data_IF_584731935780
#
_entry.id   IF_584731935780
#
_cell.length_a   1.000
_cell.length_b   1.000
_cell.length_c   1.000
_cell.angle_alpha   90.00
_cell.angle_beta   90.00
_cell.angle_gamma   90.00
#
_symmetry.space_group_name_H-M   'P 1'
#
loop_
_entity.id
_entity.type
_entity.pdbx_description
1 polymer ?
#
# COMPACT_ATOMS: atom_id res chain seq x y z
N UNK A 1 0.57 5.74 17.92
CA UNK A 1 0.02 6.13 16.49
C UNK A 1 0.55 5.09 15.60
N UNK A 2 -0.43 4.09 15.25
CA UNK A 2 -0.31 3.19 14.37
C UNK A 2 -0.17 3.60 13.35
N UNK A 3 0.44 3.42 12.56
CA UNK A 3 0.78 3.62 10.90
C UNK A 3 0.61 2.87 10.28
N UNK A 4 -0.47 1.91 10.07
CA UNK A 4 -1.08 0.68 9.57
C UNK A 4 -1.01 1.31 8.17
N UNK A 5 -0.93 2.34 7.70
CA UNK A 5 -1.06 2.53 6.11
C UNK A 5 0.43 2.57 6.03
N UNK A 6 1.53 2.95 6.59
CA UNK A 6 2.74 2.36 6.01
C UNK A 6 3.32 1.43 6.05
N UNK A 7 2.43 0.49 7.28
CA UNK A 7 2.87 -0.68 6.96
C UNK A 7 2.33 -1.68 5.59
N UNK A 8 0.99 -1.14 5.44
CA UNK A 8 0.38 -1.98 4.41
C UNK A 8 1.52 -1.48 2.65
N UNK A 9 1.92 -0.04 2.83
CA UNK A 9 2.58 0.40 1.58
C UNK A 9 3.53 -0.30 1.40
N UNK A 10 4.55 -0.72 3.02
CA UNK A 10 5.96 -1.54 2.60
C UNK A 10 5.51 -2.45 2.29
N UNK A 11 4.51 -3.47 2.70
CA UNK A 11 4.05 -5.01 2.36
C UNK A 11 3.50 -5.01 1.15
N UNK A 12 2.90 -4.12 0.24
CA UNK A 12 2.44 -3.97 -1.01
C UNK A 12 3.98 -3.80 -1.72
N UNK A 13 5.12 -2.88 -1.48
CA UNK A 13 6.34 -2.71 -2.02
C UNK A 13 7.29 -4.20 -2.08
N UNK A 14 6.85 -4.85 -0.83
CA UNK A 14 7.50 -5.62 -0.62
C UNK A 14 6.74 -7.09 -1.51
N UNK A 15 5.80 -7.24 -1.66
CA UNK A 15 5.06 -8.24 -2.20
C UNK A 15 5.56 -7.73 -4.05
N UNK A 16 5.69 -6.80 -4.28
CA UNK A 16 5.90 -6.08 -5.59
C UNK A 16 7.72 -5.91 -6.12
N UNK A 17 7.99 -6.37 -5.34
CA UNK A 17 9.69 -6.57 -5.44
C UNK A 17 10.27 -4.93 -4.93
N UNK A 18 9.61 -3.79 -5.18
CA UNK A 18 9.94 -2.69 -5.11
C UNK A 18 10.19 -2.14 -3.72
N UNK A 19 10.32 -2.54 -2.50
CA UNK A 19 10.51 -2.33 -1.84
C UNK A 19 12.07 -1.77 -1.29
N UNK A 20 13.06 -2.75 -1.44
CA UNK A 20 14.50 -2.03 -1.88
C UNK A 20 14.52 -0.63 -2.46
N UNK A 21 13.99 -0.87 -3.94
CA UNK A 21 13.58 0.37 -4.42
C UNK A 21 13.78 1.62 -3.82
N UNK A 22 12.61 1.71 -2.92
CA UNK A 22 11.67 2.60 -1.83
C UNK A 22 12.53 2.83 -0.50
N UNK A 23 13.36 1.95 -0.13
CA UNK A 23 14.21 2.00 1.16
C UNK A 23 15.47 2.89 0.53
N UNK A 24 15.93 2.72 -0.51
CA UNK A 24 16.99 3.20 -1.17
C UNK A 24 16.89 4.12 -1.80
N UNK A 25 15.58 4.58 -2.72
CA UNK A 25 15.47 6.21 -3.29
C UNK A 25 14.08 6.37 -3.04
N UNK A 26 13.64 6.11 -1.80
CA UNK A 26 11.97 6.43 -1.29
C UNK A 26 11.02 6.46 -2.68
N UNK A 27 9.70 6.33 -2.06
CA UNK A 27 9.16 6.66 -2.73
C UNK A 27 8.62 7.42 -4.64
N UNK A 28 9.30 8.19 -4.45
CA UNK A 28 9.55 9.38 -5.57
C UNK A 28 10.69 8.64 -7.00
N UNK A 29 11.28 7.20 -6.59
CA UNK A 29 11.84 6.74 -7.31
C UNK A 29 11.23 5.64 -8.05
N UNK A 30 9.70 5.41 -7.50
CA UNK A 30 8.67 4.47 -8.52
C UNK A 30 7.75 4.95 -9.86
N UNK A 31 7.40 5.04 -10.70
CA UNK A 31 7.52 4.66 -11.97
C UNK A 31 5.97 5.17 -11.29
N UNK A 32 4.92 6.37 -12.17
CA UNK A 32 3.54 5.99 -11.96
C UNK A 32 2.96 4.67 -12.05
N UNK A 33 3.77 3.55 -13.12
CA UNK A 33 2.95 1.98 -13.02
C UNK A 33 2.75 1.41 -11.24
N UNK A 34 4.30 1.63 -11.45
CA UNK A 34 4.23 0.64 -10.03
C UNK A 34 4.36 1.42 -8.58
N UNK A 35 4.37 2.91 -8.48
CA UNK A 35 3.30 3.74 -7.89
C UNK A 35 1.47 3.56 -7.27
N UNK A 36 0.97 3.50 -8.93
CA UNK A 36 -0.32 3.65 -8.97
C UNK A 36 -0.65 1.98 -8.62
N UNK A 37 0.43 0.91 -9.04
CA UNK A 37 -0.13 -0.57 -8.11
C UNK A 37 -0.51 -0.81 -6.97
N UNK A 38 0.37 0.33 -6.02
CA UNK A 38 1.06 0.12 -4.69
C UNK A 38 -0.46 0.69 -4.16
N UNK A 39 -1.00 2.30 -4.12
CA UNK A 39 -2.01 2.68 -4.56
C UNK A 39 -3.45 2.26 -4.55
N UNK A 40 -3.26 1.46 -5.87
CA UNK A 40 -4.63 0.49 -6.47
C UNK A 40 -4.94 -0.32 -5.28
N UNK A 41 -4.10 -1.60 -5.06
CA UNK A 41 -3.71 -2.73 -3.91
C UNK A 41 -4.87 -1.85 -2.23
N UNK A 42 -3.64 -0.67 -2.10
CA UNK A 42 -3.76 -0.07 -1.00
C UNK A 42 -5.24 0.78 -0.49
N UNK A 43 -6.37 1.09 -1.63
CA UNK A 43 -7.36 1.45 -2.11
C UNK A 43 -8.54 0.36 -1.59
N UNK A 44 -7.68 -0.91 -2.44
CA UNK A 44 -8.64 -2.19 -2.23
C UNK A 44 -8.77 -2.63 -1.32
N UNK A 45 -7.59 -3.02 -0.46
CA UNK A 45 -7.45 -3.45 1.25
C UNK A 45 -8.13 -2.71 2.14
N UNK A 46 -8.25 -1.10 1.84
CA UNK A 46 -8.88 -0.02 2.70
C UNK A 46 -10.48 0.14 2.39
N UNK A 47 -10.69 -0.45 0.56
CA UNK A 47 -12.09 -0.39 0.75
C UNK A 47 -12.85 -2.28 1.37
N UNK A 48 -11.90 -2.72 1.34
CA UNK A 48 -12.29 -4.07 1.76
C UNK A 48 -12.78 -4.32 3.30
N UNK A 49 -11.83 -3.47 4.37
CA UNK A 49 -11.59 -3.28 5.23
C UNK A 49 -12.43 -1.96 5.68
N UNK A 50 -13.60 -1.48 4.99
CA UNK A 50 -14.50 -0.64 5.13
C UNK A 50 -15.82 -1.01 5.09
N UNK A 51 -16.08 -2.38 4.13
CA UNK A 51 -16.70 -3.00 3.68
C UNK A 51 -17.70 -4.40 4.72
N UNK A 52 -15.99 -4.71 5.42
CA UNK A 52 -16.48 -5.20 6.32
C UNK A 52 -16.78 -4.63 7.70
N UNK A 53 -16.40 -3.85 8.27
CA UNK A 53 -16.97 -2.57 8.82
C UNK A 53 -18.19 -2.30 9.04
N UNK A 54 -19.11 -2.38 7.76
CA UNK A 54 -20.51 -2.21 7.20
C UNK A 54 -21.19 -3.52 7.71
N UNK A 55 -20.57 -4.38 7.88
CA UNK A 55 -21.78 -5.47 7.88
C UNK A 55 -21.83 -6.14 9.42
N UNK A 56 -20.81 -5.27 10.52
CA UNK A 56 -21.18 -5.62 11.97
C UNK A 56 -22.05 -4.70 12.27
N UNK A 57 -22.51 -3.74 12.01
CA UNK A 57 -23.86 -3.24 11.91
C UNK A 57 -25.52 -3.51 11.66
#
# INVERSE_FOLDING_TARGET
MGNIDEKLKYEIASELGLLDKVTKFGWKSLSAKETGRIGGLMSKKKKALQLDKGQQM
#
